data_IF_957145862580
#
_entry.id   IF_957145862580
#
_cell.length_a   1.000
_cell.length_b   1.000
_cell.length_c   1.000
_cell.angle_alpha   90.00
_cell.angle_beta   90.00
_cell.angle_gamma   90.00
#
_symmetry.space_group_name_H-M   'P 1'
#
loop_
_entity.id
_entity.type
_entity.pdbx_description
1 polymer ?
#
# COMPACT_ATOMS: atom_id res chain seq x y z
N UNK A 1 0.29 -30.92 -6.64
CA UNK A 1 -0.14 -28.90 -6.76
C UNK A 1 -1.23 -28.60 -6.71
N UNK A 2 -2.40 -28.72 -5.82
CA UNK A 2 -3.72 -29.41 -5.89
C UNK A 2 -4.63 -27.66 -6.66
N UNK A 3 -3.72 -26.48 -7.17
CA UNK A 3 -4.13 -25.24 -8.12
C UNK A 3 -4.19 -25.45 -9.28
N UNK A 4 -3.34 -26.51 -9.89
CA UNK A 4 -3.53 -26.49 -11.05
C UNK A 4 -4.42 -27.68 -11.61
N UNK A 5 -4.88 -28.51 -11.13
CA UNK A 5 -6.29 -29.62 -11.16
C UNK A 5 -7.45 -28.92 -11.05
N UNK A 6 -7.44 -28.27 -10.13
CA UNK A 6 -8.78 -27.11 -9.62
C UNK A 6 -9.20 -26.13 -11.17
N UNK A 7 -8.10 -25.59 -11.21
CA UNK A 7 -8.18 -24.47 -12.45
C UNK A 7 -8.31 -25.41 -14.03
N UNK A 8 -7.70 -26.56 -14.15
CA UNK A 8 -8.10 -27.64 -15.42
C UNK A 8 -9.74 -27.56 -15.15
N UNK A 9 -10.13 -28.24 -14.10
CA UNK A 9 -11.60 -28.59 -13.81
C UNK A 9 -12.52 -28.16 -14.16
N UNK A 10 -12.37 -26.87 -13.33
CA UNK A 10 -13.30 -25.52 -13.00
C UNK A 10 -12.78 -24.04 -13.41
N UNK A 11 -12.50 -23.87 -14.56
CA UNK A 11 -11.78 -22.24 -15.31
C UNK A 11 -12.87 -21.20 -14.87
N UNK A 12 -14.05 -21.13 -14.95
CA UNK A 12 -14.71 -20.55 -14.98
C UNK A 12 -14.67 -19.94 -13.47
N UNK A 13 -15.10 -21.06 -12.46
CA UNK A 13 -14.85 -20.77 -11.03
C UNK A 13 -13.37 -20.38 -10.78
N UNK A 14 -12.55 -20.36 -11.16
CA UNK A 14 -10.98 -20.18 -11.29
C UNK A 14 -10.82 -18.40 -11.31
N UNK A 15 -11.43 -18.28 -12.54
CA UNK A 15 -11.44 -16.82 -12.86
C UNK A 15 -12.43 -15.77 -12.58
N UNK A 16 -13.79 -16.36 -11.95
CA UNK A 16 -14.49 -16.09 -10.36
C UNK A 16 -13.79 -15.40 -9.33
N UNK A 17 -13.17 -16.33 -8.75
CA UNK A 17 -12.51 -15.75 -7.58
C UNK A 17 -10.90 -15.58 -7.64
N UNK A 18 -10.39 -15.40 -9.06
CA UNK A 18 -9.33 -14.53 -8.88
C UNK A 18 -9.79 -12.34 -9.26
N UNK A 19 -10.94 -12.61 -9.89
CA UNK A 19 -11.36 -11.60 -10.15
C UNK A 19 -12.10 -10.83 -8.77
N UNK A 20 -12.62 -11.93 -7.77
CA UNK A 20 -13.43 -11.59 -6.33
C UNK A 20 -11.53 -11.05 -5.65
N UNK A 21 -10.54 -11.98 -6.11
CA UNK A 21 -9.53 -11.38 -5.30
C UNK A 21 -8.77 -10.13 -5.32
N UNK A 22 -8.53 -10.12 -6.60
CA UNK A 22 -8.69 -8.88 -8.19
C UNK A 22 -9.26 -7.57 -7.13
N UNK A 23 -10.68 -7.72 -6.81
CA UNK A 23 -11.25 -6.42 -6.94
C UNK A 23 -11.32 -6.52 -5.23
N UNK A 24 -10.54 -7.21 -4.36
CA UNK A 24 -10.33 -6.98 -2.67
C UNK A 24 -8.94 -6.09 -2.58
N UNK A 25 -8.25 -7.30 -3.54
CA UNK A 25 -6.36 -6.78 -2.93
C UNK A 25 -5.73 -5.66 -4.17
N UNK A 26 -6.81 -5.21 -5.25
CA UNK A 26 -6.67 -3.97 -5.79
C UNK A 26 -6.56 -2.84 -4.86
N UNK A 27 -5.46 -2.02 -4.74
CA UNK A 27 -5.16 -1.17 -3.64
C UNK A 27 -4.91 0.23 -4.71
N UNK A 28 -6.16 0.50 -4.66
CA UNK A 28 -6.32 1.47 -6.34
C UNK A 28 -5.28 3.12 -5.40
N UNK A 29 -5.04 3.03 -4.30
CA UNK A 29 -4.53 3.94 -3.51
C UNK A 29 -3.01 3.74 -2.59
N UNK A 30 -2.08 2.62 -3.08
CA UNK A 30 -1.07 2.00 -2.84
C UNK A 30 0.09 3.47 -3.47
N UNK A 31 0.20 3.66 -4.75
CA UNK A 31 1.04 4.48 -4.81
C UNK A 31 0.73 6.20 -4.07
N UNK A 32 -0.43 6.43 -3.78
CA UNK A 32 -0.82 7.76 -3.23
C UNK A 32 -0.19 7.95 -1.70
N UNK A 33 -0.50 5.92 -0.73
CA UNK A 33 -0.43 5.94 0.49
C UNK A 33 1.25 5.50 0.27
N UNK A 34 2.11 5.65 -0.52
CA UNK A 34 3.27 5.88 -0.79
C UNK A 34 4.33 7.33 -0.63
N UNK A 35 3.58 8.23 -1.36
CA UNK A 35 3.84 9.48 -1.81
C UNK A 35 3.61 9.91 0.08
N UNK A 36 1.86 10.00 0.83
CA UNK A 36 1.57 10.42 1.90
C UNK A 36 2.87 10.22 2.65
N UNK A 37 2.87 8.98 3.20
CA UNK A 37 4.25 8.24 3.91
C UNK A 37 5.58 9.14 3.43
N UNK A 38 5.97 9.21 2.33
CA UNK A 38 7.26 10.25 2.09
C UNK A 38 7.12 11.50 2.80
N UNK A 39 5.59 11.93 2.11
CA UNK A 39 5.69 13.43 2.57
C UNK A 39 5.52 13.71 3.97
N UNK A 40 4.67 12.88 4.69
CA UNK A 40 4.69 12.79 6.21
C UNK A 40 6.23 12.83 7.09
N UNK A 41 7.68 12.12 6.17
CA UNK A 41 8.64 11.95 6.66
C UNK A 41 9.20 13.15 6.41
N UNK A 42 9.45 14.05 5.26
CA UNK A 42 9.90 15.31 5.11
C UNK A 42 9.08 16.54 6.09
N UNK A 43 7.76 16.13 5.93
CA UNK A 43 7.09 16.99 7.61
C UNK A 43 8.21 16.70 8.43
N UNK A 44 8.11 15.49 8.78
CA UNK A 44 8.57 15.59 10.62
C UNK A 44 9.82 15.83 10.75
N UNK A 45 10.64 15.99 9.26
CA UNK A 45 12.07 16.23 9.56
C UNK A 45 12.16 17.79 9.65
N UNK A 46 11.52 18.38 8.85
CA UNK A 46 10.98 19.90 8.96
C UNK A 46 10.70 20.37 10.37
N UNK A 47 9.75 19.89 10.88
CA UNK A 47 9.78 20.23 12.05
C UNK A 47 10.23 19.79 13.10
N UNK A 48 11.20 19.05 13.10
CA UNK A 48 12.33 18.59 14.31
C UNK A 48 13.39 19.67 14.42
N UNK A 49 13.80 20.07 13.14
CA UNK A 49 14.42 21.31 12.74
C UNK A 49 13.98 22.45 13.12
N UNK A 50 12.76 22.74 13.24
CA UNK A 50 12.08 24.09 13.22
C UNK A 50 12.19 24.20 14.83
N UNK A 51 11.67 23.03 15.65
CA UNK A 51 12.22 23.14 17.47
C UNK A 51 13.42 22.80 17.69
N UNK A 52 14.35 22.30 17.08
CA UNK A 52 15.68 22.55 17.36
C UNK A 52 16.14 23.81 16.90
N UNK A 53 15.96 24.83 16.29
CA UNK A 53 16.11 25.67 16.10
C UNK A 53 15.42 26.82 16.94
N UNK A 54 14.28 26.27 17.27
CA UNK A 54 13.52 27.30 18.66
C UNK A 54 14.77 26.95 20.16
N UNK A 55 14.85 25.76 19.88
CA UNK A 55 15.54 25.41 21.46
C UNK A 55 16.77 25.94 21.88
N UNK A 56 17.48 26.28 20.48
CA UNK A 56 18.75 26.65 20.60
C UNK A 56 18.83 28.62 20.83
N UNK A 57 17.64 28.86 20.51
CA UNK A 57 17.14 30.44 20.74
C UNK A 57 16.94 30.92 22.23
N UNK A 58 16.72 29.45 22.85
CA UNK A 58 16.18 29.77 24.53
C UNK A 58 17.57 29.63 25.69
#
# INVERSE_FOLDING_TARGET
MPDEEYKKLHPILNEVTQTYVGLYTNRPNEKNREKLIKLEALLHEKLEQLEKARNETE
#
